data_IF_419803069936
#
_entry.id   IF_419803069936
#
_cell.length_a   1.000
_cell.length_b   1.000
_cell.length_c   1.000
_cell.angle_alpha   90.00
_cell.angle_beta   90.00
_cell.angle_gamma   90.00
#
_symmetry.space_group_name_H-M   'P 1'
#
loop_
_entity.id
_entity.type
_entity.pdbx_description
1 polymer ?
#
# COMPACT_ATOMS: atom_id res chain seq x y z
N UNK A 1 -8.53 -11.26 11.68
CA UNK A 1 -8.42 -10.09 12.03
C UNK A 1 -9.94 -9.67 11.39
N UNK A 2 -9.95 -9.27 10.49
CA UNK A 2 -10.85 -8.31 9.62
C UNK A 2 -12.61 -8.93 10.01
N UNK A 3 -12.42 -10.28 10.05
CA UNK A 3 -13.77 -10.85 9.93
C UNK A 3 -14.64 -11.11 11.16
N UNK A 4 -13.59 -10.56 12.38
CA UNK A 4 -13.43 -10.30 13.83
C UNK A 4 -13.57 -9.19 14.11
N UNK A 5 -13.83 -8.20 13.58
CA UNK A 5 -13.47 -6.63 13.83
C UNK A 5 -12.43 -6.23 14.77
N UNK A 6 -11.20 -7.10 14.31
CA UNK A 6 -10.11 -6.67 15.19
C UNK A 6 -9.21 -5.60 14.54
N UNK A 7 -9.33 -5.68 13.66
CA UNK A 7 -8.59 -4.71 12.40
C UNK A 7 -9.71 -3.99 11.24
N UNK A 8 -9.29 -2.83 10.78
CA UNK A 8 -10.08 -2.27 9.76
C UNK A 8 -9.24 -2.37 8.49
N UNK A 9 -7.80 -2.23 8.69
CA UNK A 9 -6.96 -2.69 7.79
C UNK A 9 -5.67 -3.52 8.01
N UNK A 10 -5.25 -4.54 7.39
CA UNK A 10 -4.21 -5.22 8.07
C UNK A 10 -3.19 -5.32 6.50
N UNK A 11 -1.83 -5.08 7.44
CA UNK A 11 -0.80 -5.86 6.62
C UNK A 11 -0.06 -6.60 7.01
N UNK A 12 -0.16 -7.87 6.17
CA UNK A 12 -0.11 -9.10 6.41
C UNK A 12 1.46 -9.16 6.98
N UNK A 13 2.35 -8.45 6.79
CA UNK A 13 3.68 -8.17 7.55
C UNK A 13 4.19 -7.42 7.90
N UNK A 14 5.14 -7.38 8.85
CA UNK A 14 6.07 -6.98 9.56
C UNK A 14 7.25 -6.09 9.01
N UNK A 15 7.82 -4.81 9.83
CA UNK A 15 8.34 -3.91 9.13
C UNK A 15 9.85 -4.72 9.16
N UNK A 16 10.81 -3.59 8.25
CA UNK A 16 12.65 -4.08 8.45
C UNK A 16 12.80 -5.47 7.83
N UNK A 17 13.54 -6.40 8.68
CA UNK A 17 13.85 -7.76 8.47
C UNK A 17 12.56 -8.89 8.15
N UNK A 18 11.30 -8.33 8.05
CA UNK A 18 10.63 -8.62 7.70
C UNK A 18 9.95 -8.74 6.37
N UNK A 19 10.77 -7.88 5.70
CA UNK A 19 10.20 -7.44 3.93
C UNK A 19 11.83 -7.53 3.20
N UNK A 20 11.76 -8.69 2.22
CA UNK A 20 12.23 -8.90 1.39
C UNK A 20 11.76 -8.69 0.03
N UNK A 21 13.17 -7.92 -0.50
CA UNK A 21 13.18 -7.80 -2.14
C UNK A 21 13.58 -8.78 -2.40
N UNK A 22 13.11 -9.53 -3.40
CA UNK A 22 13.95 -10.77 -4.68
C UNK A 22 14.49 -10.61 -5.76
N UNK A 23 16.06 -10.37 -5.76
CA UNK A 23 16.21 -10.31 -7.00
C UNK A 23 16.69 -11.21 -8.02
N UNK A 24 16.29 -12.29 -9.03
CA UNK A 24 16.32 -13.43 -8.69
C UNK A 24 16.58 -13.36 -11.00
N UNK A 25 17.67 -14.52 -11.48
CA UNK A 25 17.45 -14.68 -12.40
C UNK A 25 16.56 -15.84 -12.88
N UNK A 26 16.19 -15.73 -14.10
CA UNK A 26 14.89 -16.50 -14.41
C UNK A 26 14.69 -17.72 -14.27
N UNK A 27 15.90 -18.27 -14.78
CA UNK A 27 16.04 -19.78 -13.80
C UNK A 27 15.82 -19.74 -12.53
N UNK A 28 16.26 -19.20 -11.26
CA UNK A 28 15.69 -19.45 -10.29
C UNK A 28 14.85 -19.28 -9.93
N UNK A 29 13.87 -18.69 -10.53
CA UNK A 29 12.48 -18.73 -10.53
C UNK A 29 11.70 -19.49 -10.78
N UNK A 30 11.90 -20.35 -12.00
CA UNK A 30 11.75 -21.58 -12.30
C UNK A 30 11.89 -22.67 -11.61
N UNK A 31 13.43 -23.03 -10.96
CA UNK A 31 13.28 -23.93 -10.19
C UNK A 31 12.58 -23.39 -8.67
N UNK A 32 11.95 -22.74 -8.09
CA UNK A 32 11.36 -22.29 -6.90
C UNK A 32 9.60 -22.17 -7.20
N UNK A 33 9.64 -22.39 -8.98
CA UNK A 33 8.58 -23.07 -9.38
C UNK A 33 8.33 -24.84 -9.09
N UNK A 34 8.96 -24.87 -9.61
CA UNK A 34 9.48 -26.76 -9.81
C UNK A 34 9.69 -27.32 -8.41
N UNK A 35 10.30 -26.46 -7.28
CA UNK A 35 9.92 -27.00 -5.48
C UNK A 35 8.76 -27.41 -5.53
N UNK A 36 7.75 -26.44 -5.98
CA UNK A 36 6.62 -26.05 -5.27
C UNK A 36 7.08 -24.75 -3.99
N UNK A 37 7.37 -23.74 -4.30
CA UNK A 37 7.72 -22.62 -3.52
C UNK A 37 8.48 -22.65 -2.43
N UNK A 38 9.45 -23.91 -2.80
CA UNK A 38 10.99 -23.66 -1.49
C UNK A 38 11.11 -23.00 -1.38
N UNK A 39 11.12 -21.62 -0.09
CA UNK A 39 11.87 -20.53 -0.67
C UNK A 39 13.12 -20.74 0.09
N UNK A 40 13.66 -21.67 0.47
CA UNK A 40 15.34 -22.39 0.15
C UNK A 40 15.74 -21.98 -0.80
N UNK A 41 15.38 -22.05 -2.21
CA UNK A 41 15.72 -21.38 -3.24
C UNK A 41 15.96 -20.20 -3.46
N UNK A 42 15.07 -19.11 -3.18
CA UNK A 42 15.43 -17.76 -3.53
C UNK A 42 15.75 -17.32 -2.44
N UNK A 43 15.88 -17.58 -1.09
CA UNK A 43 16.84 -16.77 -0.13
C UNK A 43 18.07 -16.36 -0.23
N UNK A 44 19.13 -16.98 -1.07
CA UNK A 44 20.32 -16.22 -1.74
C UNK A 44 20.00 -15.17 -2.29
N UNK A 45 19.00 -14.90 -2.86
CA UNK A 45 18.41 -13.84 -3.68
C UNK A 45 17.56 -12.78 -3.23
N UNK A 46 17.77 -12.66 -1.61
CA UNK A 46 16.78 -12.00 -0.50
C UNK A 46 17.58 -10.92 -0.18
N UNK A 47 17.63 -9.90 -0.40
CA UNK A 47 17.71 -8.16 0.32
C UNK A 47 16.03 -7.83 1.13
N UNK A 48 16.84 -7.52 2.31
CA UNK A 48 15.91 -6.49 3.20
C UNK A 48 15.88 -5.63 2.82
N UNK A 49 14.74 -5.24 2.93
CA UNK A 49 13.72 -3.43 2.40
C UNK A 49 13.54 -3.30 4.18
N UNK A 50 12.70 -2.05 4.16
CA UNK A 50 13.09 -1.10 5.27
C UNK A 50 11.56 -0.63 4.85
N UNK A 51 10.54 -0.67 5.71
CA UNK A 51 9.91 0.45 6.13
C UNK A 51 8.62 0.67 5.10
N UNK A 52 8.25 -0.31 4.34
CA UNK A 52 7.44 -0.41 2.93
C UNK A 52 5.92 -0.63 3.64
N UNK A 53 5.33 0.00 3.02
CA UNK A 53 3.98 0.17 3.19
C UNK A 53 2.61 -0.29 1.79
N UNK A 54 3.49 -0.10 0.30
CA UNK A 54 2.92 -0.09 -0.94
C UNK A 54 2.80 -1.78 -1.12
N UNK A 55 3.53 -2.32 -0.49
CA UNK A 55 3.74 -3.98 -1.24
C UNK A 55 2.04 -4.92 -1.32
N UNK A 56 1.46 -4.72 -0.16
CA UNK A 56 0.25 -5.33 -0.36
C UNK A 56 -0.75 -5.07 1.41
N UNK A 57 -1.59 -4.98 1.77
CA UNK A 57 -2.85 -4.54 2.43
C UNK A 57 -4.24 -5.15 2.22
N UNK A 58 -4.67 -5.87 3.47
CA UNK A 58 -6.06 -6.21 3.67
C UNK A 58 -7.01 -5.03 4.11
N UNK A 59 -8.28 -4.90 3.14
CA UNK A 59 -8.61 -4.06 4.14
C UNK A 59 -10.71 -4.76 4.52
N UNK A 60 -11.20 -4.10 5.84
CA UNK A 60 -12.72 -4.26 5.43
C UNK A 60 -13.09 -3.36 4.66
N UNK A 61 -14.13 -3.76 3.34
CA UNK A 61 -14.97 -2.99 2.60
C UNK A 61 -15.35 -2.01 3.02
N UNK A 62 -16.24 -1.52 3.90
CA UNK A 62 -17.37 -0.94 4.42
C UNK A 62 -16.55 0.62 5.14
N UNK A 63 -14.63 -0.27 5.80
CA UNK A 63 -14.06 0.89 6.60
C UNK A 63 -13.46 1.41 5.88
N UNK A 64 -12.83 1.13 4.62
CA UNK A 64 -12.47 1.60 3.33
C UNK A 64 -13.36 2.58 2.85
N UNK A 65 -14.61 2.49 2.69
CA UNK A 65 -15.78 3.24 2.01
C UNK A 65 -15.75 4.44 2.97
N UNK A 66 -15.47 4.29 4.13
CA UNK A 66 -15.41 5.26 5.21
C UNK A 66 -14.59 6.22 5.32
N UNK A 67 -13.39 5.29 4.96
CA UNK A 67 -11.75 6.53 4.99
C UNK A 67 -11.85 6.71 3.60
N UNK A 68 -12.73 6.55 2.88
CA UNK A 68 -12.69 7.63 1.67
C UNK A 68 -11.63 6.66 0.43
N UNK A 69 -11.56 5.18 0.23
CA UNK A 69 -10.67 4.83 -0.58
C UNK A 69 -9.59 5.11 -0.99
N UNK A 70 -9.05 4.71 -2.13
CA UNK A 70 -7.99 5.59 -2.48
C UNK A 70 -8.16 6.08 -2.47
N UNK A 71 -7.25 7.54 -2.71
CA UNK A 71 -7.13 9.19 -3.04
C UNK A 71 -6.61 9.29 -4.43
N UNK A 72 -7.83 9.81 -5.42
CA UNK A 72 -7.39 9.54 -6.82
C UNK A 72 -6.63 10.59 -7.41
N UNK A 73 -6.50 11.98 -6.35
CA UNK A 73 -5.44 12.93 -6.36
C UNK A 73 -3.94 12.45 -6.41
N UNK A 74 -4.06 11.05 -6.01
CA UNK A 74 -2.13 10.70 -6.52
C UNK A 74 -2.58 10.03 -8.00
N UNK A 75 -1.77 11.05 -8.70
CA UNK A 75 -1.96 10.23 -10.07
C UNK A 75 -0.58 9.08 -10.68
N UNK A 76 -0.98 8.41 -11.05
CA UNK A 76 0.39 7.33 -11.01
C UNK A 76 0.65 6.93 -9.88
N UNK A 77 2.63 6.33 -9.70
CA UNK A 77 3.53 6.29 -8.62
C UNK A 77 3.57 7.32 -8.13
N UNK A 78 3.68 7.10 -6.58
CA UNK A 78 4.13 8.09 -5.84
C UNK A 78 3.50 8.98 -4.53
N UNK A 79 3.83 8.03 -3.29
CA UNK A 79 3.03 8.43 -2.11
C UNK A 79 1.68 7.80 -1.64
N UNK A 80 1.04 7.56 -2.40
CA UNK A 80 -0.22 6.86 -2.46
C UNK A 80 -0.20 5.88 -1.45
N UNK A 81 0.56 4.81 -1.32
CA UNK A 81 0.01 4.12 0.18
C UNK A 81 0.86 4.73 1.32
N UNK A 82 1.68 5.91 1.44
CA UNK A 82 1.88 6.78 2.07
C UNK A 82 0.72 7.73 2.71
N UNK A 83 -0.30 8.23 1.99
CA UNK A 83 -0.71 8.86 2.38
C UNK A 83 -2.23 7.91 2.85
N UNK A 84 -2.42 7.15 2.44
CA UNK A 84 -3.76 5.97 2.89
C UNK A 84 -3.17 5.38 3.91
N UNK A 85 -1.91 5.11 4.83
CA UNK A 85 -1.67 4.65 5.89
C UNK A 85 -1.95 5.53 6.84
N UNK A 86 -1.34 6.87 6.22
CA UNK A 86 -1.32 8.00 7.27
C UNK A 86 -3.05 8.23 7.13
N UNK A 87 -3.64 8.45 6.51
CA UNK A 87 -5.17 9.09 6.44
C UNK A 87 -5.99 7.78 7.45
N UNK A 88 -6.00 6.79 7.33
CA UNK A 88 -6.39 5.73 7.85
C UNK A 88 -5.96 5.81 9.29
N UNK A 89 -5.44 5.54 10.15
CA UNK A 89 -4.55 5.77 11.28
C UNK A 89 -5.12 7.33 11.61
N UNK A 90 -4.55 8.44 11.52
CA UNK A 90 -5.24 9.90 11.96
C UNK A 90 -6.65 9.94 11.96
N UNK A 91 -7.71 9.31 11.13
CA UNK A 91 -9.11 8.83 11.12
C UNK A 91 -9.37 8.48 12.35
N UNK A 92 -8.54 7.11 12.97
CA UNK A 92 -8.49 6.12 14.21
C UNK A 92 -8.87 4.91 13.37
N UNK A 93 -9.17 4.66 12.56
CA UNK A 93 -9.29 2.98 11.37
C UNK A 93 -7.90 1.99 12.67
N UNK A 94 -8.65 1.44 12.50
CA UNK A 94 -7.61 0.46 13.67
C UNK A 94 -6.49 -0.78 12.56
N UNK A 95 -5.57 0.55 12.00
CA UNK A 95 -4.24 -0.22 10.88
C UNK A 95 -3.37 -1.36 11.95
N UNK A 96 -3.57 -2.41 11.68
CA UNK A 96 -2.86 -3.47 12.15
C UNK A 96 -1.48 -3.88 11.17
N UNK A 97 -0.16 -4.24 11.85
CA UNK A 97 0.90 -4.79 11.04
C UNK A 97 0.79 -6.53 11.79
N UNK A 98 0.88 -7.41 10.90
CA UNK A 98 1.45 -8.71 11.41
C UNK A 98 2.89 -9.12 11.31
N UNK A 99 3.51 -9.72 12.06
CA UNK A 99 4.97 -9.51 12.17
C UNK A 99 5.17 -11.17 11.64
N UNK A 100 4.93 -11.13 10.16
CA UNK A 100 5.46 -11.96 9.36
C UNK A 100 6.30 -11.57 8.08
N UNK A 101 6.58 -12.74 7.01
CA UNK A 101 7.49 -12.33 6.40
C UNK A 101 6.68 -12.05 5.04
N UNK A 102 7.27 -11.39 4.05
CA UNK A 102 6.91 -11.03 2.99
C UNK A 102 8.15 -10.75 1.86
N UNK A 103 7.99 -11.45 0.49
CA UNK A 103 8.75 -11.29 -0.36
C UNK A 103 8.34 -11.13 -1.66
N UNK A 104 9.26 -9.78 -1.65
CA UNK A 104 8.46 -8.82 -3.21
C UNK A 104 9.44 -8.82 -4.31
N UNK A 105 8.92 -9.75 -5.37
CA UNK A 105 9.34 -10.59 -6.70
C UNK A 105 10.22 -9.20 -7.35
N UNK A 106 11.16 -8.61 -7.72
CA UNK A 106 11.59 -7.57 -8.57
C UNK A 106 10.81 -8.02 -9.84
N UNK A 107 10.55 -7.39 -10.43
CA UNK A 107 9.89 -7.29 -11.74
C UNK A 107 10.01 -5.65 -12.45
N UNK A 108 9.94 -5.57 -14.17
CA UNK A 108 10.26 -4.53 -14.52
C UNK A 108 9.17 -3.32 -14.27
N UNK A 109 9.98 -1.80 -14.16
CA UNK A 109 8.91 -0.88 -13.69
C UNK A 109 8.54 -0.59 -15.08
N UNK A 110 7.01 -0.07 -15.38
CA UNK A 110 7.05 0.99 -16.24
C UNK A 110 7.70 1.92 -16.14
N UNK A 111 7.87 3.34 -17.35
CA UNK A 111 7.95 4.95 -17.06
C UNK A 111 7.25 5.45 -15.85
N UNK A 112 5.91 4.78 -15.43
CA UNK A 112 4.54 5.92 -14.63
C UNK A 112 4.77 5.13 -13.44
N UNK A 113 5.43 4.33 -13.26
CA UNK A 113 5.65 3.38 -11.46
C UNK A 113 7.64 3.55 -11.29
N UNK A 114 7.59 4.95 -11.80
CA UNK A 114 9.16 5.10 -11.29
C UNK A 114 9.38 6.31 -10.71
N UNK A 115 9.95 7.18 -10.22
CA UNK A 115 10.41 8.83 -9.87
C UNK A 115 10.34 9.67 -10.99
N UNK A 116 10.96 9.23 -12.61
CA UNK A 116 10.57 9.44 -13.27
C UNK A 116 8.82 9.96 -14.37
N UNK A 117 8.13 9.63 -12.94
CA UNK A 117 6.67 9.70 -13.67
C UNK A 117 6.36 11.22 -13.22
N UNK A 118 5.82 11.87 -14.41
CA UNK A 118 5.67 13.14 -14.55
C UNK A 118 4.95 13.85 -13.74
N UNK A 119 4.16 12.84 -12.94
CA UNK A 119 3.16 13.42 -11.68
C UNK A 119 3.94 13.50 -10.34
N UNK A 120 5.05 12.75 -10.54
CA UNK A 120 5.84 12.20 -9.11
C UNK A 120 5.82 13.48 -8.22
N UNK A 121 6.06 14.58 -9.01
CA UNK A 121 6.81 15.73 -7.87
C UNK A 121 5.39 16.53 -7.23
N UNK A 122 4.01 16.25 -8.13
CA UNK A 122 2.48 16.68 -7.91
C UNK A 122 2.04 16.45 -6.55
N UNK A 123 2.27 15.04 -6.81
CA UNK A 123 2.16 13.78 -5.87
C UNK A 123 2.92 13.09 -4.54
N UNK A 124 4.27 13.79 -4.21
CA UNK A 124 5.10 14.24 -3.78
C UNK A 124 4.77 15.45 -2.80
N UNK A 125 4.29 16.74 -3.32
CA UNK A 125 4.02 18.00 -3.03
C UNK A 125 2.61 17.93 -2.46
N UNK A 126 1.60 17.17 -2.98
CA UNK A 126 0.24 16.77 -2.21
C UNK A 126 0.53 15.67 -0.91
N UNK A 127 1.47 14.70 -1.03
CA UNK A 127 2.10 14.05 0.38
C UNK A 127 2.50 15.00 1.48
N UNK A 128 2.87 16.01 1.49
CA UNK A 128 4.02 16.63 1.91
C UNK A 128 2.86 17.78 2.85
N UNK A 129 1.76 18.30 2.14
CA UNK A 129 0.72 18.79 2.37
C UNK A 129 -0.09 18.09 3.37
N UNK A 130 -0.35 16.71 2.94
CA UNK A 130 -1.57 16.19 3.66
C UNK A 130 -0.80 15.33 5.01
N UNK A 131 0.42 15.13 4.76
CA UNK A 131 0.91 14.72 6.40
C UNK A 131 0.95 15.36 7.28
N UNK A 132 1.27 16.54 7.04
CA UNK A 132 0.75 17.65 8.16
C UNK A 132 0.17 18.24 8.60
N UNK A 133 -1.12 17.77 8.16
CA UNK A 133 -2.60 18.16 9.01
C UNK A 133 -3.54 17.39 10.08
N UNK A 134 -3.99 18.12 10.19
CA UNK A 134 -5.01 17.41 11.58
C UNK A 134 -6.33 16.31 11.14
N UNK A 135 -6.30 15.86 11.94
CA UNK A 135 -7.69 14.64 11.62
C UNK A 135 -9.05 15.85 11.12
N UNK A 136 -9.49 17.18 11.89
CA UNK A 136 -10.14 17.83 11.01
C UNK A 136 -10.25 18.21 9.39
N UNK A 137 -8.94 18.62 9.36
CA UNK A 137 -8.51 18.95 7.92
C UNK A 137 -8.45 18.20 6.96
N UNK A 138 -8.19 17.11 7.29
CA UNK A 138 -8.20 15.76 6.52
C UNK A 138 -9.58 15.48 6.16
N UNK A 139 -10.52 14.94 7.32
CA UNK A 139 -11.70 14.87 6.78
C UNK A 139 -12.22 15.82 5.89
N UNK A 140 -12.31 16.89 6.04
CA UNK A 140 -13.27 18.09 5.08
C UNK A 140 -11.97 17.74 3.92
N UNK A 141 -11.01 17.75 3.86
CA UNK A 141 -10.17 17.35 2.71
C UNK A 141 -10.88 16.60 1.86
N UNK A 142 -11.16 15.25 2.33
CA UNK A 142 -11.41 13.97 2.04
C UNK A 142 -13.34 14.20 1.55
N UNK A 143 -14.12 15.03 2.31
CA UNK A 143 -15.90 15.24 2.05
C UNK A 143 -15.71 16.40 0.67
N UNK A 144 -14.52 17.10 0.46
CA UNK A 144 -14.66 17.76 -0.99
C UNK A 144 -14.33 17.09 -2.08
N UNK A 145 -13.68 15.82 -2.16
CA UNK A 145 -13.78 14.76 -3.19
C UNK A 145 -14.61 14.70 -3.91
N UNK A 146 -14.67 15.23 -4.97
CA UNK A 146 -15.70 14.71 -6.23
C UNK A 146 -15.81 12.95 -6.52
N UNK A 147 -14.43 13.03 -6.46
CA UNK A 147 -14.49 11.18 -7.10
C UNK A 147 -15.33 10.33 -6.17
N UNK A 148 -14.85 10.74 -4.95
CA UNK A 148 -15.73 10.16 -3.82
C UNK A 148 -17.53 9.95 -3.95
N UNK A 149 -18.13 10.96 -4.05
CA UNK A 149 -19.30 11.32 -4.59
C UNK A 149 -19.89 10.80 -5.87
N UNK A 150 -18.80 10.55 -7.22
CA UNK A 150 -19.38 9.33 -8.18
C UNK A 150 -19.15 8.16 -7.95
N UNK A 151 -18.29 7.84 -7.17
CA UNK A 151 -17.91 6.34 -6.65
C UNK A 151 -19.18 5.76 -5.74
N UNK A 152 -19.14 6.61 -4.61
CA UNK A 152 -20.82 5.80 -4.16
C UNK A 152 -21.98 5.73 -4.92
N UNK A 153 -22.44 6.65 -6.08
CA UNK A 153 -23.36 6.55 -6.86
C UNK A 153 -23.06 5.41 -7.59
N UNK A 154 -22.02 5.21 -7.80
CA UNK A 154 -21.17 3.91 -8.94
C UNK A 154 -22.01 2.31 -7.92
N UNK A 155 -21.73 2.49 -6.51
CA UNK A 155 -22.10 1.27 -5.63
C UNK A 155 -23.05 1.66 -4.91
N UNK A 156 -24.39 2.11 -5.51
CA UNK A 156 -25.58 2.15 -4.66
C UNK A 156 -25.54 2.86 -3.40
N UNK A 157 -24.75 3.65 -2.80
CA UNK A 157 -24.67 3.81 -1.43
C UNK A 157 -25.16 5.67 -1.47
#
# INVERSE_FOLDING_TARGET
MLKTNQADVVYPYGCGVYQYQVDYPMHVFHEFLESRFDMNVIQSHCRTESSTIGWTQFYNKEKMIQGGMWNENFLSWGAEDCEFYFRFNILGFRVVRVNDWIWHFEHSRSHNSHYHNPKFQDNHNLWQWLKNQDRETIIKYMNEQEYLTRRFKDVGI
#
